data_IF_599547852416
#
_entry.id   IF_599547852416
#
_cell.length_a   1.000
_cell.length_b   1.000
_cell.length_c   1.000
_cell.angle_alpha   90.00
_cell.angle_beta   90.00
_cell.angle_gamma   90.00
#
_symmetry.space_group_name_H-M   'P 1'
#
loop_
_entity.id
_entity.type
_entity.pdbx_description
1 polymer ?
#
# COMPACT_ATOMS: atom_id res chain seq x y z
N UNK A 1 10.60 69.38 70.18
CA UNK A 1 11.48 69.05 71.11
C UNK A 1 12.32 70.25 71.27
N UNK A 2 12.36 70.34 72.87
CA UNK A 2 13.15 71.23 73.64
C UNK A 2 15.07 70.37 73.62
N UNK A 3 15.80 71.42 72.91
CA UNK A 3 17.01 71.24 72.10
C UNK A 3 18.23 71.91 72.85
N UNK A 4 18.95 71.65 73.77
CA UNK A 4 19.74 72.22 74.68
C UNK A 4 20.92 73.13 73.52
N UNK A 5 21.73 73.92 74.13
CA UNK A 5 22.36 74.39 73.43
C UNK A 5 23.52 73.36 73.57
N UNK A 6 24.62 72.98 72.01
CA UNK A 6 24.95 72.70 72.05
C UNK A 6 24.72 71.02 71.39
N UNK A 7 23.60 70.59 71.64
CA UNK A 7 23.24 69.48 71.04
C UNK A 7 22.61 69.23 69.40
N UNK A 8 23.21 68.53 68.77
CA UNK A 8 22.67 67.87 67.59
C UNK A 8 21.44 66.95 67.45
N UNK A 9 20.35 67.54 67.17
CA UNK A 9 19.38 66.90 67.11
C UNK A 9 19.00 66.29 65.81
N UNK A 10 19.36 64.91 65.19
CA UNK A 10 18.90 64.66 64.05
C UNK A 10 17.45 63.40 64.32
N UNK A 11 16.44 64.46 63.08
CA UNK A 11 15.16 63.84 63.18
C UNK A 11 14.52 63.34 61.75
N UNK A 12 14.62 61.94 62.05
CA UNK A 12 14.76 60.93 60.60
C UNK A 12 13.13 61.28 59.81
N UNK A 13 12.74 62.31 58.82
CA UNK A 13 12.10 62.28 58.29
C UNK A 13 11.25 61.20 56.96
N UNK A 14 10.40 59.87 57.42
CA UNK A 14 9.87 58.58 56.56
C UNK A 14 8.92 59.65 55.57
N UNK A 15 9.81 59.77 54.19
CA UNK A 15 8.76 59.78 53.24
C UNK A 15 8.22 58.72 52.52
N UNK A 16 6.94 58.35 52.46
CA UNK A 16 6.39 57.01 51.64
C UNK A 16 5.59 57.67 50.28
N UNK A 17 6.64 57.53 49.23
CA UNK A 17 5.71 57.84 47.80
C UNK A 17 5.73 56.69 46.83
N UNK A 18 4.50 56.93 45.83
CA UNK A 18 4.59 55.87 45.01
C UNK A 18 6.07 55.67 44.70
N UNK A 19 5.67 54.28 43.83
CA UNK A 19 6.91 53.74 42.84
C UNK A 19 6.52 53.89 41.59
N UNK A 20 7.21 54.48 40.63
CA UNK A 20 7.78 54.66 39.28
C UNK A 20 8.52 54.34 38.37
N UNK A 21 8.38 53.05 37.55
CA UNK A 21 8.96 51.85 36.81
C UNK A 21 9.61 52.87 35.83
N UNK A 22 9.63 53.65 34.90
CA UNK A 22 10.04 53.91 33.70
C UNK A 22 10.78 55.80 33.95
N UNK A 23 9.50 56.96 34.45
CA UNK A 23 9.85 57.97 34.34
C UNK A 23 10.78 58.48 35.73
N UNK A 24 11.47 59.64 35.65
CA UNK A 24 11.84 59.63 36.67
C UNK A 24 10.97 60.72 37.47
N UNK A 25 10.66 60.81 38.83
CA UNK A 25 9.56 61.74 39.33
C UNK A 25 9.76 62.76 39.56
N UNK A 26 9.25 63.72 39.26
CA UNK A 26 9.52 65.17 39.48
C UNK A 26 9.86 65.50 41.01
N UNK A 27 10.62 66.29 41.31
CA UNK A 27 11.44 67.06 42.41
C UNK A 27 10.28 67.05 43.53
N UNK A 28 9.78 66.84 44.81
CA UNK A 28 8.69 66.86 45.68
C UNK A 28 9.66 67.78 46.76
N UNK A 29 8.97 69.02 46.62
CA UNK A 29 9.69 70.47 47.53
C UNK A 29 9.41 69.49 48.97
N UNK A 30 9.99 69.85 50.04
CA UNK A 30 9.81 69.67 51.62
C UNK A 30 10.76 70.63 52.26
N UNK A 31 9.28 70.91 52.87
CA UNK A 31 10.06 72.50 53.82
C UNK A 31 10.12 72.28 55.52
N UNK A 32 10.97 71.65 56.04
CA UNK A 32 11.08 71.69 57.55
C UNK A 32 11.18 73.07 58.17
N UNK A 33 10.14 73.51 59.15
CA UNK A 33 9.62 74.60 60.07
C UNK A 33 10.45 74.43 61.25
N UNK A 34 11.04 75.16 61.88
CA UNK A 34 11.26 74.80 63.86
C UNK A 34 10.75 76.55 64.12
N UNK A 35 10.58 76.64 65.51
CA UNK A 35 10.85 77.47 66.30
C UNK A 35 12.05 78.34 66.14
N UNK A 36 12.15 78.84 64.95
CA UNK A 36 13.65 79.62 64.80
C UNK A 36 14.57 79.12 63.54
N UNK A 37 14.49 78.31 62.89
CA UNK A 37 15.07 78.01 61.61
C UNK A 37 13.60 76.85 60.81
N UNK A 38 14.76 77.57 59.55
CA UNK A 38 13.57 77.02 58.55
C UNK A 38 15.03 76.01 57.47
N UNK A 39 13.97 74.86 56.76
CA UNK A 39 15.09 74.00 55.51
C UNK A 39 14.70 74.03 54.93
N UNK A 40 15.09 73.62 53.39
CA UNK A 40 14.03 73.33 52.47
C UNK A 40 15.22 72.21 51.75
N UNK A 41 14.49 71.29 51.33
CA UNK A 41 15.07 70.51 50.74
C UNK A 41 13.98 69.78 49.41
N UNK A 42 14.83 69.11 48.53
CA UNK A 42 14.28 68.06 47.59
C UNK A 42 14.47 67.13 47.82
N UNK A 43 13.07 66.12 47.53
CA UNK A 43 13.51 64.17 46.99
C UNK A 43 13.00 63.91 45.89
N UNK A 44 14.21 63.70 45.31
CA UNK A 44 14.39 62.76 43.80
C UNK A 44 13.95 61.07 43.93
N UNK A 45 12.67 60.80 43.54
CA UNK A 45 12.56 59.31 43.53
C UNK A 45 13.65 58.72 42.00
N UNK A 46 14.62 57.76 42.61
CA UNK A 46 15.31 57.11 41.64
C UNK A 46 14.59 55.98 40.62
N UNK A 47 14.40 55.92 39.63
CA UNK A 47 13.80 55.10 38.75
C UNK A 47 14.37 53.78 39.16
N UNK A 48 13.43 53.09 39.08
CA UNK A 48 13.90 51.39 39.55
C UNK A 48 13.31 50.50 38.37
N UNK A 49 14.56 50.22 37.52
CA UNK A 49 14.34 48.80 36.71
C UNK A 49 14.87 47.86 37.48
N UNK A 50 14.31 46.54 38.03
CA UNK A 50 14.28 45.76 38.18
C UNK A 50 15.03 44.67 37.20
N UNK A 51 15.76 44.11 37.77
CA UNK A 51 17.06 43.45 36.67
C UNK A 51 16.43 42.21 36.14
N UNK A 52 15.28 41.40 36.38
CA UNK A 52 14.47 40.92 35.53
C UNK A 52 14.03 41.20 33.98
N UNK A 53 13.69 42.40 33.98
CA UNK A 53 13.82 43.66 33.12
C UNK A 53 14.18 43.54 31.58
N UNK A 54 15.66 43.48 31.83
CA UNK A 54 16.65 42.93 31.07
C UNK A 54 16.60 41.82 30.17
N UNK A 55 15.91 40.41 31.15
CA UNK A 55 16.22 39.12 30.50
C UNK A 55 15.11 38.63 30.03
N UNK A 56 13.69 39.38 29.99
CA UNK A 56 12.65 39.25 29.05
C UNK A 56 12.86 39.40 27.53
N UNK A 57 14.09 40.52 27.25
CA UNK A 57 13.87 40.52 25.44
C UNK A 57 15.08 39.57 25.13
N UNK A 58 15.90 39.43 25.96
CA UNK A 58 16.70 38.42 25.63
C UNK A 58 16.52 36.59 25.60
N UNK A 59 15.49 36.17 26.35
CA UNK A 59 15.14 35.36 26.28
C UNK A 59 13.52 35.22 25.32
N UNK A 60 13.08 36.13 24.92
CA UNK A 60 12.43 36.79 23.48
C UNK A 60 13.17 36.32 21.77
N UNK A 61 14.18 37.02 22.21
CA UNK A 61 15.24 36.89 20.96
C UNK A 61 15.55 35.63 21.44
N UNK A 62 16.03 34.52 22.03
CA UNK A 62 16.26 33.36 21.95
C UNK A 62 15.58 32.59 21.32
N UNK A 63 14.21 32.85 22.09
CA UNK A 63 13.03 32.12 21.39
C UNK A 63 12.55 31.81 20.05
N UNK A 64 12.89 33.74 19.45
CA UNK A 64 12.95 34.04 18.24
C UNK A 64 14.13 33.35 16.78
N UNK A 65 15.03 33.39 17.50
CA UNK A 65 16.06 32.60 16.87
C UNK A 65 15.67 30.51 16.93
N UNK A 66 15.18 30.46 18.27
CA UNK A 66 14.67 29.05 18.09
C UNK A 66 13.57 28.99 16.58
N UNK A 67 12.88 29.87 17.01
CA UNK A 67 11.46 29.45 16.33
C UNK A 67 12.17 29.46 14.59
N UNK A 68 12.74 30.59 14.14
CA UNK A 68 13.36 31.19 13.16
C UNK A 68 14.58 29.57 12.81
N UNK A 69 14.79 29.08 13.30
CA UNK A 69 16.03 28.03 12.67
C UNK A 69 15.77 26.72 12.91
N UNK A 70 14.28 26.44 13.47
CA UNK A 70 13.94 24.94 13.66
C UNK A 70 13.88 24.35 11.85
N UNK A 71 14.62 23.18 11.78
CA UNK A 71 14.67 22.09 10.45
C UNK A 71 13.01 21.86 10.00
N UNK A 72 12.77 21.71 9.04
CA UNK A 72 11.72 21.23 7.93
C UNK A 72 10.78 20.34 8.29
N UNK A 73 9.80 20.24 9.19
CA UNK A 73 8.94 19.55 9.75
C UNK A 73 8.96 17.81 8.86
N UNK A 74 8.99 16.75 9.57
CA UNK A 74 8.94 15.35 9.57
C UNK A 74 7.44 15.58 8.59
N UNK A 75 7.32 15.03 7.78
CA UNK A 75 6.22 14.69 6.94
C UNK A 75 5.19 13.24 7.98
N UNK A 76 4.59 13.53 8.34
CA UNK A 76 3.77 12.38 8.89
C UNK A 76 3.62 10.87 7.56
N UNK A 77 3.95 9.95 7.85
CA UNK A 77 3.35 8.91 7.26
C UNK A 77 2.68 8.19 6.99
N UNK A 78 1.77 7.58 6.16
CA UNK A 78 0.38 7.09 5.88
C UNK A 78 0.71 5.52 6.76
N UNK A 79 -0.25 4.91 8.54
CA UNK A 79 0.28 4.05 8.83
C UNK A 79 -1.06 3.34 9.02
N UNK A 80 -2.24 4.12 8.88
CA UNK A 80 -3.52 3.51 8.71
C UNK A 80 -3.77 2.55 7.38
N UNK A 81 -4.17 0.90 8.07
CA UNK A 81 -4.40 -0.16 7.34
C UNK A 81 -2.69 -0.89 7.67
N UNK A 82 -1.92 -0.65 8.42
CA UNK A 82 -0.91 -1.76 8.82
C UNK A 82 -1.03 -1.62 10.33
N UNK A 83 -0.38 -3.37 10.05
CA UNK A 83 -0.44 -3.97 11.54
C UNK A 83 -0.02 -2.93 12.68
N UNK A 84 -0.62 -3.20 14.00
CA UNK A 84 0.30 -2.20 15.07
C UNK A 84 1.55 -2.39 15.02
N UNK A 85 2.32 -3.28 14.85
CA UNK A 85 3.35 -3.59 15.31
C UNK A 85 4.13 -2.95 13.88
N UNK A 86 3.98 -2.92 12.32
CA UNK A 86 4.69 -2.38 11.49
C UNK A 86 4.27 -1.10 11.20
N UNK A 87 3.33 -0.54 11.71
CA UNK A 87 2.80 1.27 11.98
C UNK A 87 3.76 1.52 12.88
N UNK A 88 4.21 1.03 14.24
CA UNK A 88 4.84 1.24 15.19
C UNK A 88 5.88 1.46 14.62
N UNK A 89 6.93 0.65 13.81
CA UNK A 89 8.32 0.69 13.06
C UNK A 89 8.14 1.93 12.52
N UNK A 90 7.46 1.94 11.07
CA UNK A 90 7.27 2.55 10.06
C UNK A 90 7.12 4.32 10.50
N UNK A 91 7.34 4.13 11.93
CA UNK A 91 6.83 5.10 12.06
C UNK A 91 8.24 5.98 13.08
N UNK A 92 8.79 5.31 14.14
CA UNK A 92 9.79 5.32 14.53
C UNK A 92 11.05 5.87 13.20
N UNK A 93 10.97 4.33 12.30
CA UNK A 93 12.31 5.20 10.67
C UNK A 93 11.96 6.32 10.53
N UNK A 94 10.52 6.72 10.38
CA UNK A 94 10.35 8.36 10.16
C UNK A 94 10.50 9.27 11.35
N UNK A 95 11.18 8.85 12.12
CA UNK A 95 11.87 9.87 12.90
C UNK A 95 10.93 10.12 14.53
N UNK A 96 9.24 10.11 14.00
CA UNK A 96 8.33 9.89 14.86
C UNK A 96 8.24 9.03 16.19
N UNK A 97 7.23 9.39 17.05
CA UNK A 97 6.98 8.42 18.53
C UNK A 97 5.62 8.51 18.45
N UNK A 98 5.34 7.02 18.17
CA UNK A 98 3.72 6.15 17.77
C UNK A 98 3.44 6.08 19.34
N UNK A 99 2.25 6.43 19.43
CA UNK A 99 0.89 6.37 20.54
C UNK A 99 0.15 5.47 20.10
N UNK A 100 -0.24 4.79 21.06
CA UNK A 100 -1.29 3.69 21.16
C UNK A 100 -2.94 4.26 21.52
N UNK A 101 -4.15 3.95 20.80
CA UNK A 101 -5.19 4.07 21.27
C UNK A 101 -6.06 3.40 20.99
N UNK A 102 -6.38 2.29 21.78
CA UNK A 102 -7.23 0.83 21.88
C UNK A 102 -8.99 1.75 21.41
N UNK A 103 -9.48 1.65 20.28
CA UNK A 103 -10.92 2.05 20.18
C UNK A 103 -11.60 0.87 20.56
N UNK A 104 -12.76 1.15 21.13
CA UNK A 104 -13.65 -0.27 22.49
C UNK A 104 -14.29 -0.79 20.98
N UNK A 105 -14.66 -2.18 21.08
CA UNK A 105 -15.04 -3.03 19.90
C UNK A 105 -16.12 -2.58 19.74
N UNK A 106 -16.66 -1.85 18.53
CA UNK A 106 -17.91 -1.85 17.65
C UNK A 106 -18.66 -3.30 17.70
N UNK A 107 -19.83 -3.20 17.30
CA UNK A 107 -20.40 -4.46 17.00
C UNK A 107 -20.09 -5.28 15.82
N UNK A 108 -20.64 -6.51 15.85
CA UNK A 108 -19.55 -7.62 15.50
C UNK A 108 -19.06 -7.64 13.92
N UNK A 109 -19.36 -6.87 13.54
CA UNK A 109 -19.01 -6.43 11.95
C UNK A 109 -17.13 -5.21 11.87
N UNK A 110 -17.07 -4.74 13.08
CA UNK A 110 -15.76 -4.15 13.33
C UNK A 110 -14.67 -4.72 13.98
N UNK A 111 -15.15 -5.72 14.00
CA UNK A 111 -14.35 -6.61 14.89
C UNK A 111 -13.06 -7.38 14.39
N UNK A 112 -13.59 -7.24 12.93
CA UNK A 112 -12.59 -7.83 12.25
C UNK A 112 -11.49 -7.07 11.40
N UNK A 113 -11.56 -5.58 11.37
CA UNK A 113 -10.30 -4.71 11.14
C UNK A 113 -9.52 -5.00 12.22
N UNK A 114 -8.03 -5.65 11.66
CA UNK A 114 -7.18 -6.20 12.17
C UNK A 114 -6.21 -5.02 11.81
N UNK A 115 -5.86 -4.10 12.64
CA UNK A 115 -4.37 -3.10 12.07
C UNK A 115 -5.02 -1.80 12.87
N UNK A 116 -4.16 -0.22 12.23
CA UNK A 116 -4.18 1.08 12.69
C UNK A 116 -5.52 1.17 11.59
N UNK A 117 -7.06 1.78 11.93
CA UNK A 117 -8.03 2.02 11.65
C UNK A 117 -7.68 3.60 11.50
N UNK A 118 -7.12 4.37 12.87
CA UNK A 118 -7.06 5.88 12.47
C UNK A 118 -5.44 6.45 13.09
N UNK A 119 -5.20 7.41 11.98
CA UNK A 119 -3.98 7.71 12.71
C UNK A 119 -4.44 9.25 13.01
N UNK A 120 -3.53 9.89 13.79
CA UNK A 120 -3.60 11.93 14.35
C UNK A 120 -2.33 11.68 14.63
N UNK A 121 -1.46 12.52 13.98
CA UNK A 121 -2.46 13.76 12.63
C UNK A 121 -2.59 13.19 11.48
N UNK A 122 -2.74 13.28 10.39
CA UNK A 122 -3.31 12.44 8.92
C UNK A 122 -1.79 12.61 8.65
N UNK A 123 -1.78 11.46 7.32
CA UNK A 123 -0.33 11.56 6.24
C UNK A 123 -0.41 12.61 5.71
N UNK A 124 0.78 13.05 5.29
CA UNK A 124 1.24 14.41 5.20
C UNK A 124 1.70 14.95 6.06
N UNK A 125 0.70 15.54 7.25
CA UNK A 125 1.10 16.46 8.37
C UNK A 125 2.59 16.96 8.16
N UNK A 126 3.00 18.01 8.16
CA UNK A 126 4.53 18.14 8.84
C UNK A 126 3.97 18.34 10.50
N UNK A 127 4.75 17.83 11.04
CA UNK A 127 5.71 17.85 12.62
C UNK A 127 6.60 17.93 12.95
N UNK A 128 6.72 18.61 13.56
CA UNK A 128 8.41 18.97 14.66
C UNK A 128 9.22 16.97 14.82
N UNK A 129 10.08 16.90 14.46
CA UNK A 129 11.07 15.76 14.65
C UNK A 129 10.78 14.84 15.78
N UNK A 130 10.86 13.51 15.75
CA UNK A 130 10.17 13.03 17.01
C UNK A 130 8.74 13.38 17.72
N UNK A 131 7.97 14.30 16.96
CA UNK A 131 6.35 14.22 17.05
C UNK A 131 5.94 12.94 17.32
N UNK A 132 4.55 13.07 18.15
CA UNK A 132 4.03 12.08 18.47
C UNK A 132 2.97 11.68 17.48
N UNK A 133 2.69 10.65 16.88
CA UNK A 133 1.27 9.87 16.20
C UNK A 133 0.72 9.33 16.85
N UNK A 134 -0.58 9.51 16.78
CA UNK A 134 -1.04 8.37 17.84
C UNK A 134 -2.05 7.51 16.96
N UNK A 135 -1.48 6.09 16.77
CA UNK A 135 -2.49 4.93 15.92
C UNK A 135 -3.45 4.49 16.65
N UNK A 136 -4.91 4.67 16.22
CA UNK A 136 -6.07 3.79 16.73
C UNK A 136 -6.12 2.11 16.05
N UNK A 137 -6.75 1.87 17.12
CA UNK A 137 -6.95 0.08 16.51
C UNK A 137 -8.13 -0.37 17.51
N UNK A 138 -9.05 -1.34 17.07
CA UNK A 138 -9.64 -2.47 18.25
C UNK A 138 -8.86 -3.37 18.37
N UNK A 139 -9.46 -3.90 19.91
CA UNK A 139 -8.68 -4.91 20.70
C UNK A 139 -8.24 -6.04 20.01
N UNK A 140 -7.65 -6.48 19.67
CA UNK A 140 -6.62 -7.75 20.15
C UNK A 140 -5.56 -7.49 19.37
N UNK A 141 -4.13 -8.26 20.05
CA UNK A 141 -2.86 -8.08 19.45
C UNK A 141 -3.12 -8.37 18.28
N UNK A 142 -3.01 -8.23 16.85
CA UNK A 142 -2.81 -8.65 15.76
C UNK A 142 -1.91 -9.63 15.61
N UNK A 143 -1.44 -11.02 15.94
CA UNK A 143 -1.02 -12.10 15.53
C UNK A 143 -2.00 -12.45 14.40
N UNK A 144 -2.28 -12.31 13.33
CA UNK A 144 -3.13 -13.07 12.46
C UNK A 144 -2.40 -13.02 11.08
N UNK A 145 -0.90 -14.09 11.44
CA UNK A 145 -0.35 -14.21 9.95
C UNK A 145 -1.07 -15.03 9.38
N UNK A 146 -1.65 -14.84 7.78
CA UNK A 146 -1.78 -15.47 6.82
C UNK A 146 -0.81 -16.01 5.83
N UNK A 147 -0.02 -17.18 5.90
CA UNK A 147 0.83 -17.25 5.34
C UNK A 147 0.74 -16.83 3.94
N UNK A 148 2.02 -16.52 3.26
CA UNK A 148 2.42 -16.19 2.12
C UNK A 148 1.45 -16.87 0.51
N UNK A 149 1.02 -16.11 -0.08
CA UNK A 149 0.73 -16.45 -1.28
C UNK A 149 0.74 -16.00 -2.60
N UNK A 150 1.41 -16.38 -3.36
CA UNK A 150 2.10 -15.86 -4.82
C UNK A 150 0.96 -16.73 -5.53
N UNK A 151 -0.45 -16.17 -5.85
CA UNK A 151 -1.49 -16.75 -6.80
C UNK A 151 -1.70 -16.54 -8.31
N UNK A 152 -0.69 -15.58 -8.71
CA UNK A 152 -0.90 -14.88 -10.20
C UNK A 152 0.29 -14.29 -10.49
N UNK A 153 1.13 -14.35 -11.74
CA UNK A 153 2.79 -13.29 -11.94
C UNK A 153 1.88 -13.25 -13.46
N UNK A 154 2.57 -11.63 -13.83
CA UNK A 154 2.64 -11.46 -14.84
C UNK A 154 3.53 -10.45 -15.67
N UNK A 155 3.19 -10.29 -16.64
CA UNK A 155 4.97 -9.44 -17.40
C UNK A 155 4.65 -7.71 -18.12
N UNK A 156 4.94 -7.04 -18.07
CA UNK A 156 4.73 -5.69 -18.30
C UNK A 156 4.85 -5.79 -20.12
N UNK A 157 4.12 -5.43 -21.26
CA UNK A 157 4.12 -5.38 -22.48
C UNK A 157 5.35 -4.45 -22.63
N UNK A 158 6.26 -4.33 -23.25
CA UNK A 158 8.34 -4.09 -23.35
C UNK A 158 9.22 -3.94 -22.39
N UNK A 159 10.09 -5.04 -22.36
CA UNK A 159 11.59 -4.70 -22.30
C UNK A 159 11.99 -4.88 -23.50
N UNK A 160 13.08 -4.21 -24.30
CA UNK A 160 14.24 -4.36 -25.02
C UNK A 160 14.55 -5.69 -25.05
N UNK A 161 15.14 -6.24 -25.99
CA UNK A 161 15.74 -7.85 -26.35
C UNK A 161 16.73 -8.34 -25.44
N UNK A 162 17.80 -7.55 -24.98
CA UNK A 162 19.03 -7.69 -24.68
C UNK A 162 19.35 -7.14 -23.16
N UNK A 163 18.96 -8.03 -22.29
CA UNK A 163 18.85 -8.49 -20.89
C UNK A 163 18.82 -8.15 -19.97
N UNK A 164 18.20 -6.93 -20.05
CA UNK A 164 17.02 -6.23 -19.05
C UNK A 164 15.90 -7.41 -18.08
N UNK A 165 15.93 -7.82 -17.04
CA UNK A 165 15.25 -8.57 -16.65
C UNK A 165 13.73 -8.31 -16.75
N UNK A 166 12.81 -9.21 -16.74
CA UNK A 166 11.22 -8.59 -16.96
C UNK A 166 11.10 -7.95 -15.90
N UNK A 167 9.93 -6.75 -15.84
CA UNK A 167 9.08 -6.37 -14.71
C UNK A 167 8.16 -7.32 -14.77
N UNK A 168 7.94 -7.89 -13.50
CA UNK A 168 7.23 -8.75 -13.21
C UNK A 168 6.27 -8.15 -11.71
N UNK A 169 4.68 -8.20 -12.01
CA UNK A 169 3.35 -8.31 -11.44
C UNK A 169 3.23 -9.21 -10.25
N UNK A 170 3.75 -9.74 -9.24
CA UNK A 170 3.09 -11.30 -8.50
C UNK A 170 2.52 -10.81 -7.29
N UNK A 171 1.53 -11.86 -6.92
CA UNK A 171 0.90 -11.34 -5.73
C UNK A 171 1.30 -12.48 -4.43
N UNK A 172 2.10 -11.86 -3.07
CA UNK A 172 2.28 -12.25 -1.94
C UNK A 172 1.36 -12.03 -1.29
N UNK A 173 1.14 -13.05 -0.35
CA UNK A 173 0.23 -12.61 0.94
C UNK A 173 -0.93 -11.82 0.49
N UNK A 174 -1.92 -12.35 -0.30
CA UNK A 174 -2.64 -11.38 -0.50
C UNK A 174 -2.16 -9.80 -0.98
N UNK A 175 -1.17 -9.31 -1.25
CA UNK A 175 -1.05 -8.04 -1.76
C UNK A 175 -0.18 -8.06 -3.11
N UNK A 176 -0.27 -7.23 -3.72
CA UNK A 176 0.39 -7.16 -5.43
C UNK A 176 1.81 -6.39 -5.52
N UNK A 177 2.68 -7.13 -5.56
CA UNK A 177 4.12 -6.88 -5.58
C UNK A 177 4.45 -6.35 -7.83
N UNK A 178 5.10 -5.44 -7.37
CA UNK A 178 5.84 -5.18 -9.11
C UNK A 178 7.53 -5.23 -8.41
N UNK A 179 7.93 -6.18 -9.67
CA UNK A 179 9.76 -6.22 -9.16
C UNK A 179 10.10 -5.52 -11.02
N UNK A 180 10.70 -4.15 -10.68
CA UNK A 180 11.53 -3.97 -11.81
C UNK A 180 12.93 -4.28 -11.48
N UNK A 181 13.86 -3.98 -13.11
CA UNK A 181 14.84 -4.78 -12.88
C UNK A 181 15.77 -3.33 -12.48
N UNK A 182 16.61 -4.62 -11.63
CA UNK A 182 17.96 -3.45 -10.93
C UNK A 182 17.04 -2.66 -9.40
N UNK A 183 16.20 -3.18 -9.38
CA UNK A 183 15.25 -2.41 -8.35
C UNK A 183 14.59 -3.57 -7.08
N UNK A 184 14.68 -2.72 -5.63
CA UNK A 184 13.93 -3.42 -4.63
C UNK A 184 12.56 -3.89 -5.05
N UNK A 185 11.76 -5.33 -4.63
CA UNK A 185 10.03 -5.35 -4.76
C UNK A 185 9.46 -4.07 -3.93
N UNK A 186 8.91 -3.74 -4.82
CA UNK A 186 7.47 -2.71 -3.94
C UNK A 186 6.65 -3.29 -4.71
N UNK A 187 5.40 -2.76 -3.53
CA UNK A 187 3.94 -3.24 -3.06
C UNK A 187 3.45 -2.05 -3.64
N UNK A 188 2.28 -2.30 -4.57
CA UNK A 188 1.50 -1.68 -5.44
C UNK A 188 0.15 -1.67 -5.25
N UNK A 189 -0.33 -2.85 -4.82
CA UNK A 189 -1.57 -3.02 -4.32
C UNK A 189 -1.56 -3.98 -3.02
N UNK A 190 -3.06 -4.32 -2.43
CA UNK A 190 -3.61 -4.79 -1.43
C UNK A 190 -2.91 -3.73 0.05
N UNK A 191 -3.78 -3.82 0.89
CA UNK A 191 -3.92 -3.23 2.35
C UNK A 191 -3.89 -4.41 3.51
N UNK A 192 -3.30 -4.41 4.23
CA UNK A 192 -3.72 -5.84 5.28
C UNK A 192 -4.72 -5.92 5.95
N UNK A 193 -5.17 -7.30 5.30
CA UNK A 193 -6.74 -7.74 5.78
C UNK A 193 -7.58 -7.38 4.50
N UNK A 194 -7.31 -6.94 3.20
CA UNK A 194 -7.49 -6.93 2.15
C UNK A 194 -7.23 -8.16 1.29
N UNK A 195 -8.17 -8.83 0.41
CA UNK A 195 -7.48 -10.11 -0.43
C UNK A 195 -6.92 -9.32 -1.99
N UNK A 196 -5.97 -8.68 -2.36
CA UNK A 196 -5.72 -8.27 -3.44
C UNK A 196 -5.01 -10.00 -4.45
N UNK A 197 -5.40 -9.74 -5.79
CA UNK A 197 -4.14 -10.94 -6.30
C UNK A 197 -4.46 -10.52 -8.06
N UNK A 198 -4.26 -11.48 -8.74
CA UNK A 198 -4.93 -11.43 -10.12
C UNK A 198 -4.21 -10.10 -10.83
N UNK A 199 -2.50 -9.93 -10.93
CA UNK A 199 -2.66 -8.35 -11.57
C UNK A 199 -2.57 -8.77 -12.97
N UNK A 200 -2.63 -7.87 -13.46
CA UNK A 200 -2.55 -7.90 -14.80
C UNK A 200 -2.48 -6.22 -15.75
N UNK A 201 -0.97 -5.98 -16.22
CA UNK A 201 -1.12 -5.10 -17.00
C UNK A 201 -1.40 -4.74 -18.49
N UNK A 202 -2.07 -3.26 -17.95
CA UNK A 202 -2.77 -2.93 -19.30
C UNK A 202 -1.59 -2.46 -20.26
N UNK A 203 -1.42 -2.72 -21.69
CA UNK A 203 -0.59 -2.74 -22.68
C UNK A 203 -0.21 -1.40 -22.93
N UNK A 204 -1.33 -0.10 -23.69
CA UNK A 204 -1.46 1.16 -23.26
C UNK A 204 -0.98 2.21 -22.23
N UNK A 205 -1.22 1.77 -21.50
CA UNK A 205 -1.27 2.76 -20.30
C UNK A 205 -0.16 2.19 -19.40
N UNK A 206 0.73 0.93 -19.33
CA UNK A 206 1.79 0.66 -18.59
C UNK A 206 0.68 0.51 -16.93
N UNK A 207 -0.17 1.03 -17.03
CA UNK A 207 -1.03 0.99 -15.03
C UNK A 207 -1.35 -1.07 -15.09
N UNK A 208 -1.31 -1.03 -13.91
CA UNK A 208 -1.12 -2.75 -13.39
C UNK A 208 -2.55 -2.24 -12.61
N UNK A 209 -3.13 -3.45 -13.48
CA UNK A 209 -4.67 -3.71 -12.71
C UNK A 209 -4.28 -4.94 -12.08
N UNK A 210 -5.17 -5.17 -11.11
CA UNK A 210 -5.43 -6.33 -9.91
C UNK A 210 -6.66 -6.76 -9.32
N UNK A 211 -7.45 -7.43 -8.82
CA UNK A 211 -8.11 -7.59 -7.51
C UNK A 211 -7.86 -7.04 -7.06
N UNK A 212 -8.81 -6.68 -6.10
CA UNK A 212 -8.89 -6.30 -4.48
C UNK A 212 -10.36 -6.86 -4.06
N UNK A 213 -10.61 -6.99 -2.90
CA UNK A 213 -11.41 -7.43 -2.18
C UNK A 213 -11.33 -7.20 -0.50
N UNK A 214 -12.33 -6.28 0.13
CA UNK A 214 -12.11 -5.65 1.28
C UNK A 214 -11.70 -7.06 2.53
N UNK A 215 -13.03 -8.26 2.58
CA UNK A 215 -13.08 -9.61 3.48
C UNK A 215 -13.39 -10.59 2.86
N UNK A 216 -12.59 -12.30 2.78
CA UNK A 216 -13.00 -13.10 1.72
C UNK A 216 -14.60 -13.61 1.44
N UNK A 217 -15.44 -12.92 2.23
CA UNK A 217 -16.87 -12.32 1.45
C UNK A 217 -17.11 -11.49 0.98
N UNK A 218 -16.49 -10.47 0.65
CA UNK A 218 -16.82 -8.82 0.28
C UNK A 218 -16.76 -9.71 -1.56
N UNK A 219 -17.48 -9.03 -2.48
CA UNK A 219 -17.35 -8.77 -3.44
C UNK A 219 -16.11 -8.44 -3.87
N UNK A 220 -14.94 -9.40 -5.03
CA UNK A 220 -13.97 -8.52 -5.67
C UNK A 220 -14.65 -7.40 -6.38
N UNK A 221 -13.23 -6.42 -6.31
CA UNK A 221 -12.82 -5.11 -7.57
C UNK A 221 -12.02 -5.41 -8.32
N UNK A 222 -12.53 -5.10 -9.51
CA UNK A 222 -11.06 -4.87 -10.60
C UNK A 222 -10.59 -3.64 -10.75
N UNK A 223 -9.50 -2.83 -10.20
CA UNK A 223 -8.84 -1.66 -9.74
C UNK A 223 -7.67 -1.57 -10.39
N UNK A 224 -6.94 -0.35 -11.21
CA UNK A 224 -5.71 -0.03 -11.77
C UNK A 224 -5.13 1.14 -10.92
N UNK A 225 -3.74 1.05 -11.00
CA UNK A 225 -2.90 1.68 -10.29
C UNK A 225 -2.02 2.25 -11.35
N UNK A 226 -1.05 3.25 -11.29
CA UNK A 226 0.39 3.58 -11.33
C UNK A 226 1.00 3.20 -10.70
N UNK A 227 2.17 1.82 -11.37
CA UNK A 227 3.11 0.88 -10.20
C UNK A 227 4.07 1.74 -10.23
N UNK A 228 4.89 2.35 -10.84
CA UNK A 228 5.88 3.80 -10.16
C UNK A 228 5.38 4.63 -8.93
N UNK A 229 4.16 4.96 -9.73
CA UNK A 229 3.68 5.87 -8.18
C UNK A 229 2.04 5.38 -7.60
N UNK A 230 2.18 4.41 -7.22
CA UNK A 230 1.02 3.56 -6.59
C UNK A 230 -0.07 4.71 -5.70
N UNK A 231 -0.81 5.74 -6.20
CA UNK A 231 -1.81 6.34 -5.57
C UNK A 231 -3.07 5.84 -5.27
N UNK A 232 -4.27 6.70 -5.27
CA UNK A 232 -5.56 5.71 -4.91
C UNK A 232 -5.90 4.84 -5.83
N UNK A 233 -5.93 3.24 -5.53
CA UNK A 233 -6.54 2.53 -6.63
C UNK A 233 -7.97 3.34 -7.48
N UNK A 234 -7.86 3.33 -8.90
CA UNK A 234 -9.10 3.30 -9.80
C UNK A 234 -9.90 2.65 -10.44
N UNK A 235 -11.44 1.75 -10.02
CA UNK A 235 -11.76 1.26 -10.36
C UNK A 235 -12.32 1.23 -11.60
N UNK A 236 -11.82 -0.21 -12.45
CA UNK A 236 -12.40 -0.53 -13.76
C UNK A 236 -13.67 -0.83 -14.25
N UNK A 237 -14.35 -1.00 -13.30
CA UNK A 237 -15.67 -1.63 -13.57
C UNK A 237 -16.74 -1.06 -12.87
N UNK A 238 -17.85 -0.77 -13.53
CA UNK A 238 -19.07 -0.19 -12.72
C UNK A 238 -20.57 -1.15 -13.11
N UNK A 239 -21.27 -1.14 -12.20
CA UNK A 239 -22.69 -1.40 -11.89
C UNK A 239 -22.53 -2.67 -11.17
N UNK A 240 -21.91 -2.98 -9.90
CA UNK A 240 -22.05 -4.02 -8.93
C UNK A 240 -21.79 -5.47 -9.85
N UNK A 241 -21.83 -6.46 -8.17
CA UNK A 241 -21.09 -7.60 -8.61
C UNK A 241 -19.63 -8.21 -8.15
N UNK A 242 -19.12 -8.94 -8.20
CA UNK A 242 -18.12 -9.83 -7.92
C UNK A 242 -16.99 -10.05 -8.78
N UNK A 243 -15.92 -8.98 -9.52
CA UNK A 243 -15.04 -9.51 -10.74
C UNK A 243 -13.89 -9.99 -10.71
N UNK A 244 -13.20 -11.00 -11.02
CA UNK A 244 -11.95 -11.47 -11.29
C UNK A 244 -11.51 -11.88 -12.33
N UNK A 245 -9.76 -12.15 -12.21
CA UNK A 245 -9.39 -12.84 -13.17
C UNK A 245 -8.56 -11.67 -14.71
N UNK A 246 -8.47 -10.56 -13.68
CA UNK A 246 -8.76 -9.50 -15.04
C UNK A 246 -7.54 -9.84 -16.30
N UNK A 247 -7.95 -9.95 -17.47
CA UNK A 247 -6.84 -9.73 -18.85
C UNK A 247 -7.27 -8.45 -20.15
N UNK A 248 -6.06 -8.08 -20.39
CA UNK A 248 -5.98 -7.07 -21.22
C UNK A 248 -6.17 -7.55 -22.70
N UNK A 249 -6.71 -7.17 -23.69
CA UNK A 249 -5.85 -7.41 -24.86
C UNK A 249 -5.16 -6.80 -25.15
N UNK A 250 -4.24 -7.77 -26.05
CA UNK A 250 -2.97 -6.70 -26.77
C UNK A 250 -2.81 -5.54 -27.46
N UNK A 251 -3.92 -5.19 -27.83
CA UNK A 251 -4.39 -4.10 -28.25
C UNK A 251 -4.42 -2.58 -27.25
N UNK A 252 -4.64 -3.01 -25.53
CA UNK A 252 -5.50 -2.30 -24.87
C UNK A 252 -6.60 -1.95 -24.87
N UNK A 253 -7.68 -2.76 -26.41
CA UNK A 253 -9.07 -1.81 -26.34
C UNK A 253 -10.07 -2.80 -25.40
N UNK A 254 -10.08 -3.68 -24.73
CA UNK A 254 -10.67 -4.38 -24.22
C UNK A 254 -9.92 -5.05 -22.67
N UNK A 255 -10.49 -5.49 -21.91
CA UNK A 255 -10.55 -5.86 -20.87
C UNK A 255 -11.85 -7.02 -20.55
N UNK A 256 -10.97 -8.90 -20.14
CA UNK A 256 -12.25 -9.64 -20.00
C UNK A 256 -11.91 -9.69 -18.46
N UNK A 257 -13.05 -9.96 -18.32
CA UNK A 257 -12.92 -10.46 -16.84
C UNK A 257 -13.57 -11.05 -16.23
N UNK A 258 -14.08 -12.10 -15.12
CA UNK A 258 -15.04 -12.86 -14.53
C UNK A 258 -15.59 -13.28 -13.63
N UNK A 259 -17.03 -12.51 -13.90
CA UNK A 259 -17.84 -12.61 -12.35
C UNK A 259 -18.38 -13.61 -12.03
N UNK A 260 -17.71 -13.89 -10.74
CA UNK A 260 -17.97 -14.73 -10.03
C UNK A 260 -19.58 -14.94 -9.38
N UNK A 261 -19.99 -16.52 -9.32
CA UNK A 261 -20.71 -16.94 -9.24
C UNK A 261 -21.33 -17.60 -7.81
N UNK A 262 -19.89 -17.21 -7.39
CA UNK A 262 -20.21 -17.70 -5.47
C UNK A 262 -19.73 -19.07 -5.37
N UNK A 263 -19.63 -20.00 -6.66
CA UNK A 263 -19.06 -21.46 -6.13
C UNK A 263 -17.97 -21.71 -5.88
N UNK A 264 -17.24 -20.87 -6.00
CA UNK A 264 -15.13 -20.88 -5.81
C UNK A 264 -14.44 -21.23 -7.27
N UNK A 265 -15.38 -21.79 -8.61
CA UNK A 265 -14.78 -22.20 -9.79
C UNK A 265 -15.19 -21.24 -10.90
N UNK A 266 -14.83 -19.69 -10.01
CA UNK A 266 -15.36 -18.42 -11.28
C UNK A 266 -16.82 -18.60 -11.40
N UNK A 267 -16.86 -18.45 -13.42
CA UNK A 267 -17.99 -17.61 -13.13
C UNK A 267 -18.72 -17.19 -14.60
N UNK A 268 -19.27 -16.38 -14.72
CA UNK A 268 -19.03 -15.62 -16.41
C UNK A 268 -18.55 -14.96 -16.89
N UNK A 269 -18.31 -14.96 -17.91
CA UNK A 269 -17.38 -14.75 -19.36
C UNK A 269 -17.82 -12.99 -19.11
N UNK A 270 -17.01 -11.88 -18.99
CA UNK A 270 -17.31 -10.66 -19.18
C UNK A 270 -16.44 -9.91 -19.93
N UNK A 271 -16.72 -8.80 -21.21
CA UNK A 271 -15.70 -7.84 -21.59
C UNK A 271 -16.10 -6.80 -21.47
N UNK A 272 -15.04 -5.80 -20.73
CA UNK A 272 -15.42 -4.46 -20.95
C UNK A 272 -14.66 -4.00 -21.96
N UNK A 273 -15.22 -2.72 -22.45
CA UNK A 273 -14.24 -1.79 -23.51
C UNK A 273 -14.25 -0.60 -23.12
N UNK A 274 -13.22 -0.10 -22.64
CA UNK A 274 -13.02 1.41 -22.22
C UNK A 274 -13.48 2.45 -23.40
N UNK A 275 -13.88 3.50 -22.95
CA UNK A 275 -14.45 4.04 -22.10
C UNK A 275 -15.23 3.98 -20.65
N UNK A 276 -16.24 2.68 -21.50
CA UNK A 276 -16.99 2.25 -20.91
C UNK A 276 -16.59 1.29 -19.81
N UNK A 277 -17.24 1.80 -18.48
CA UNK A 277 -16.78 0.73 -17.64
C UNK A 277 -18.29 -0.23 -17.26
N UNK A 278 -19.01 -0.53 -17.29
CA UNK A 278 -20.37 -1.34 -17.97
C UNK A 278 -19.73 -2.43 -18.52
N UNK A 279 -19.51 -4.08 -17.89
CA UNK A 279 -18.89 -4.75 -18.36
C UNK A 279 -20.20 -5.70 -19.26
N UNK A 280 -19.71 -6.51 -20.07
CA UNK A 280 -21.01 -7.34 -20.96
C UNK A 280 -20.82 -8.87 -20.68
N UNK A 281 -21.20 -9.66 -19.81
CA UNK A 281 -21.22 -10.74 -19.46
C UNK A 281 -22.17 -11.24 -20.34
N UNK A 282 -21.70 -13.01 -20.59
CA UNK A 282 -22.70 -14.43 -21.30
C UNK A 282 -22.23 -15.39 -20.20
N UNK A 283 -23.31 -15.51 -19.47
CA UNK A 283 -23.66 -16.74 -19.05
C UNK A 283 -24.06 -18.25 -19.33
N UNK A 284 -23.30 -18.98 -19.02
CA UNK A 284 -23.69 -20.15 -19.49
C UNK A 284 -24.28 -21.32 -18.05
N UNK A 285 -25.18 -21.98 -18.72
CA UNK A 285 -25.94 -23.10 -17.31
C UNK A 285 -24.46 -24.47 -17.08
N UNK A 286 -24.37 -24.79 -18.13
CA UNK A 286 -23.99 -25.84 -18.33
C UNK A 286 -21.72 -25.97 -17.79
N UNK A 287 -21.28 -24.70 -18.36
CA UNK A 287 -20.30 -24.28 -17.83
C UNK A 287 -19.67 -22.96 -16.92
N UNK A 288 -18.53 -22.97 -16.71
CA UNK A 288 -18.15 -21.54 -15.41
C UNK A 288 -16.88 -21.21 -16.36
N UNK A 289 -16.40 -20.13 -16.43
CA UNK A 289 -15.43 -19.99 -16.94
C UNK A 289 -14.23 -18.92 -16.00
N UNK A 290 -13.11 -19.33 -16.53
CA UNK A 290 -11.99 -18.61 -15.48
C UNK A 290 -10.72 -18.42 -16.18
N UNK A 291 -9.83 -17.52 -15.69
CA UNK A 291 -8.34 -17.51 -16.58
C UNK A 291 -8.38 -17.13 -17.61
N UNK A 292 -9.03 -16.21 -18.27
CA UNK A 292 -9.11 -15.30 -19.54
C UNK A 292 -7.85 -15.06 -19.86
N UNK A 293 -7.36 -15.33 -21.23
CA UNK A 293 -6.31 -14.56 -21.95
C UNK A 293 -6.62 -14.02 -23.54
N UNK A 294 -6.10 -13.04 -23.65
CA UNK A 294 -5.61 -12.53 -24.95
C UNK A 294 -4.78 -13.47 -25.88
N UNK A 295 -5.21 -13.90 -27.22
CA UNK A 295 -3.83 -14.34 -28.00
C UNK A 295 -3.25 -13.02 -28.44
N UNK A 296 -2.23 -13.38 -29.26
CA UNK A 296 -1.43 -12.19 -29.77
C UNK A 296 -2.42 -11.62 -31.57
N UNK A 297 -3.23 -12.83 -31.72
CA UNK A 297 -4.07 -12.39 -32.62
C UNK A 297 -5.46 -11.22 -32.55
N UNK A 298 -5.46 -11.12 -30.83
CA UNK A 298 -6.51 -10.59 -30.09
C UNK A 298 -7.65 -10.97 -29.95
N UNK A 299 -7.66 -12.49 -30.31
CA UNK A 299 -8.82 -13.56 -30.26
C UNK A 299 -8.56 -13.62 -28.63
N UNK A 300 -10.05 -14.25 -27.84
CA UNK A 300 -10.35 -14.00 -26.45
C UNK A 300 -10.06 -15.51 -26.13
N UNK A 301 -9.29 -16.01 -25.59
CA UNK A 301 -9.31 -17.41 -24.91
C UNK A 301 -9.60 -17.29 -22.98
N UNK A 302 -10.71 -18.25 -22.74
CA UNK A 302 -10.46 -18.65 -21.17
C UNK A 302 -10.47 -20.51 -21.12
N UNK A 303 -9.82 -20.89 -19.81
CA UNK A 303 -10.85 -22.11 -19.09
C UNK A 303 -11.97 -21.89 -18.98
N UNK A 304 -12.46 -23.23 -19.21
CA UNK A 304 -14.00 -23.52 -18.71
C UNK A 304 -14.04 -24.93 -18.19
N UNK A 305 -14.74 -24.88 -17.16
CA UNK A 305 -15.38 -25.81 -16.25
C UNK A 305 -16.50 -26.79 -16.29
N UNK A 306 -16.79 -28.02 -16.40
CA UNK A 306 -18.54 -28.01 -16.68
C UNK A 306 -19.18 -28.07 -15.33
N UNK A 307 -20.21 -27.66 -15.20
CA UNK A 307 -20.67 -28.13 -13.70
C UNK A 307 -21.47 -29.40 -13.00
N UNK A 308 -20.93 -30.35 -14.16
CA UNK A 308 -21.04 -31.47 -13.63
C UNK A 308 -19.47 -32.24 -13.36
N UNK A 309 -18.69 -31.68 -13.40
CA UNK A 309 -17.22 -31.62 -12.79
C UNK A 309 -17.32 -32.07 -11.56
N UNK A 310 -16.66 -33.30 -10.94
CA UNK A 310 -16.87 -33.31 -9.16
C UNK A 310 -15.43 -32.98 -8.57
N UNK A 311 -14.40 -33.64 -9.56
CA UNK A 311 -12.77 -33.18 -9.19
C UNK A 311 -12.42 -32.07 -8.58
N UNK A 312 -12.01 -32.19 -7.67
CA UNK A 312 -11.17 -30.97 -6.66
C UNK A 312 -10.44 -29.90 -7.65
N UNK A 313 -10.68 -28.83 -7.82
CA UNK A 313 -9.72 -27.49 -8.54
C UNK A 313 -9.84 -28.31 -9.95
N UNK A 314 -9.05 -26.90 -10.61
CA UNK A 314 -8.62 -27.23 -12.56
C UNK A 314 -10.15 -26.96 -12.68
N UNK A 315 -9.35 -26.94 -14.22
CA UNK A 315 -10.64 -26.79 -15.59
C UNK A 315 -10.61 -27.83 -16.21
N UNK A 316 -11.72 -27.73 -16.89
CA UNK A 316 -11.63 -28.80 -17.91
C UNK A 316 -11.31 -28.59 -19.55
N UNK A 317 -11.16 -27.37 -19.93
CA UNK A 317 -11.18 -27.48 -21.20
C UNK A 317 -10.52 -25.93 -21.41
N UNK A 318 -9.64 -25.35 -22.31
CA UNK A 318 -9.17 -23.95 -22.92
C UNK A 318 -10.24 -24.05 -24.67
N UNK A 319 -10.65 -23.15 -24.37
CA UNK A 319 -11.66 -22.57 -25.38
C UNK A 319 -11.40 -21.40 -26.10
N UNK A 320 -11.18 -20.85 -27.23
CA UNK A 320 -11.73 -19.86 -27.64
C UNK A 320 -12.82 -19.59 -28.14
N UNK A 321 -13.53 -18.16 -27.77
CA UNK A 321 -14.56 -17.56 -27.81
C UNK A 321 -14.76 -16.35 -28.72
N UNK A 322 -15.86 -16.01 -29.36
CA UNK A 322 -16.38 -15.36 -30.27
C UNK A 322 -16.54 -14.00 -29.54
N UNK A 323 -16.81 -12.93 -30.64
CA UNK A 323 -17.09 -11.48 -30.19
C UNK A 323 -18.73 -11.73 -29.40
N UNK A 324 -19.21 -12.62 -29.11
CA UNK A 324 -20.51 -12.61 -28.45
C UNK A 324 -20.30 -13.51 -26.99
N UNK A 325 -19.08 -13.71 -26.54
CA UNK A 325 -18.64 -14.50 -25.65
C UNK A 325 -19.12 -16.22 -25.19
N UNK A 326 -19.13 -16.57 -26.91
CA UNK A 326 -19.69 -17.65 -26.91
C UNK A 326 -18.55 -18.80 -27.25
N UNK A 327 -18.27 -19.93 -27.19
CA UNK A 327 -17.08 -21.40 -27.98
C UNK A 327 -17.32 -21.17 -29.02
N UNK A 328 -16.12 -21.13 -30.05
CA UNK A 328 -15.95 -20.94 -30.88
C UNK A 328 -14.74 -22.39 -31.17
N UNK A 329 -15.53 -23.28 -32.34
CA UNK A 329 -14.78 -24.38 -32.93
C UNK A 329 -14.75 -25.72 -31.37
N UNK A 330 -13.72 -26.21 -31.71
CA UNK A 330 -13.23 -27.45 -31.17
C UNK A 330 -12.51 -26.60 -29.69
N UNK A 331 -12.82 -27.03 -28.50
CA UNK A 331 -11.62 -26.74 -27.75
C UNK A 331 -10.35 -26.97 -28.02
N UNK A 332 -9.09 -26.07 -27.60
CA UNK A 332 -7.82 -25.86 -28.12
C UNK A 332 -7.45 -27.26 -26.94
N UNK A 333 -7.05 -27.37 -26.09
CA UNK A 333 -6.72 -28.48 -25.04
C UNK A 333 -8.04 -28.92 -23.96
N UNK A 334 -8.16 -29.94 -23.39
CA UNK A 334 -8.91 -30.71 -22.58
C UNK A 334 -8.13 -31.26 -21.40
N UNK A 335 -8.43 -31.38 -20.34
CA UNK A 335 -7.69 -32.16 -19.38
C UNK A 335 -7.88 -31.48 -18.24
N UNK A 336 -7.05 -31.28 -17.08
CA UNK A 336 -6.88 -31.03 -15.91
C UNK A 336 -6.02 -30.03 -15.69
N UNK A 337 -6.50 -28.82 -16.48
CA UNK A 337 -6.05 -26.72 -16.03
C UNK A 337 -5.65 -26.34 -15.12
N UNK A 338 -4.78 -25.84 -14.85
CA UNK A 338 -5.21 -24.99 -13.71
C UNK A 338 -4.86 -23.50 -14.08
N UNK A 339 -3.99 -23.23 -15.14
CA UNK A 339 -3.35 -21.76 -15.22
C UNK A 339 -3.21 -21.83 -17.09
N UNK A 340 -3.34 -20.64 -17.83
CA UNK A 340 -3.40 -20.34 -19.38
C UNK A 340 -2.46 -19.54 -19.32
N UNK A 341 -1.36 -18.95 -20.27
CA UNK A 341 -1.27 -17.59 -20.94
C UNK A 341 -0.72 -17.76 -22.13
N UNK A 342 -0.82 -16.62 -22.83
CA UNK A 342 -0.75 -16.62 -24.40
C UNK A 342 0.03 -15.91 -24.82
N UNK A 343 1.24 -16.93 -25.74
CA UNK A 343 2.29 -15.82 -26.59
C UNK A 343 2.74 -15.71 -27.30
N UNK A 344 3.31 -14.53 -27.46
CA UNK A 344 3.60 -13.79 -28.92
C UNK A 344 3.48 -13.93 -30.66
N UNK A 345 4.07 -15.24 -30.05
CA UNK A 345 4.26 -16.06 -31.23
C UNK A 345 2.78 -17.15 -31.35
N UNK A 346 1.76 -16.76 -30.69
CA UNK A 346 0.31 -17.12 -30.78
C UNK A 346 0.25 -18.57 -30.49
N UNK A 347 1.04 -19.75 -29.64
CA UNK A 347 1.51 -20.35 -29.18
C UNK A 347 0.55 -19.94 -27.71
N UNK A 348 0.67 -21.21 -26.87
CA UNK A 348 -0.07 -21.42 -25.17
C UNK A 348 0.83 -21.69 -24.55
N UNK A 349 1.01 -21.73 -23.28
CA UNK A 349 1.82 -22.46 -22.31
C UNK A 349 0.28 -22.31 -21.04
N UNK A 350 0.36 -23.30 -20.82
CA UNK A 350 -0.83 -24.00 -19.92
C UNK A 350 0.07 -24.74 -18.78
N UNK A 351 -0.55 -24.54 -17.32
CA UNK A 351 -0.59 -25.72 -16.40
C UNK A 351 -1.13 -26.88 -16.40
N UNK A 352 -0.89 -28.25 -16.78
CA UNK A 352 -1.89 -29.16 -16.75
C UNK A 352 -1.54 -30.14 -15.89
N UNK A 353 -2.26 -31.31 -15.08
CA UNK A 353 -1.94 -32.25 -14.36
C UNK A 353 -2.40 -33.66 -15.13
N UNK A 354 -1.28 -34.54 -15.00
CA UNK A 354 -1.79 -35.85 -15.34
C UNK A 354 -2.71 -36.71 -14.19
N UNK A 355 -3.49 -37.85 -14.90
CA UNK A 355 -4.19 -38.54 -13.95
C UNK A 355 -3.08 -39.30 -12.72
N UNK A 356 -3.35 -39.02 -11.54
CA UNK A 356 -2.54 -39.57 -10.32
C UNK A 356 -1.41 -38.52 -10.00
N UNK A 357 -1.20 -37.54 -10.56
CA UNK A 357 0.34 -36.55 -10.56
C UNK A 357 -0.37 -35.63 -9.18
N UNK A 358 0.61 -35.66 -8.04
CA UNK A 358 -0.23 -34.71 -7.15
C UNK A 358 0.30 -32.81 -7.33
N UNK A 359 1.19 -32.57 -8.55
CA UNK A 359 0.92 -31.29 -8.67
C UNK A 359 0.59 -30.68 -10.43
N UNK A 360 0.51 -29.73 -10.51
CA UNK A 360 0.56 -29.33 -12.12
C UNK A 360 2.10 -29.08 -12.65
N UNK A 361 2.35 -29.65 -13.81
CA UNK A 361 3.42 -29.43 -14.80
C UNK A 361 3.30 -27.99 -15.82
N UNK A 362 3.85 -27.51 -16.45
CA UNK A 362 4.31 -26.95 -17.45
C UNK A 362 4.26 -27.31 -18.89
N UNK A 363 3.52 -27.51 -20.07
CA UNK A 363 3.30 -27.80 -21.23
C UNK A 363 3.18 -26.46 -22.23
N UNK A 364 3.77 -26.58 -23.14
CA UNK A 364 3.96 -25.53 -24.39
C UNK A 364 3.34 -26.21 -25.30
N UNK A 365 2.07 -24.82 -25.92
CA UNK A 365 1.41 -25.62 -27.15
C UNK A 365 1.70 -24.65 -28.58
N UNK A 366 1.68 -25.24 -29.28
CA UNK A 366 1.20 -24.59 -30.52
C UNK A 366 -0.10 -23.96 -30.77
N UNK A 367 -0.58 -22.70 -31.63
CA UNK A 367 -1.68 -22.03 -32.08
C UNK A 367 -2.73 -22.81 -32.06
N UNK A 368 -2.45 -24.33 -32.59
CA UNK A 368 -3.39 -25.05 -32.41
C UNK A 368 -3.75 -26.12 -31.42
N UNK A 369 -3.21 -26.01 -30.45
CA UNK A 369 -3.63 -26.78 -29.21
C UNK A 369 -2.15 -28.06 -29.02
N UNK A 370 -1.64 -28.51 -30.21
CA UNK A 370 -0.45 -29.48 -30.14
C UNK A 370 0.22 -29.34 -28.92
N UNK A 371 1.01 -30.29 -28.52
CA UNK A 371 1.84 -29.91 -27.45
C UNK A 371 3.23 -29.48 -27.66
N UNK A 372 4.22 -28.89 -27.93
CA UNK A 372 5.15 -28.94 -28.08
C UNK A 372 5.94 -28.92 -27.26
N UNK A 373 5.95 -28.72 -25.98
CA UNK A 373 7.40 -29.06 -24.88
C UNK A 373 6.22 -29.68 -23.58
N UNK A 374 6.97 -30.26 -23.23
CA UNK A 374 5.92 -30.31 -21.67
C UNK A 374 7.02 -31.05 -20.59
N UNK A 375 6.59 -30.54 -19.60
CA UNK A 375 7.78 -30.50 -18.16
C UNK A 375 7.56 -31.99 -17.69
N UNK A 376 8.95 -32.79 -17.73
CA UNK A 376 8.48 -33.78 -16.85
C UNK A 376 8.72 -34.19 -15.12
N UNK A 377 9.06 -32.75 -14.66
CA UNK A 377 8.97 -32.62 -13.06
C UNK A 377 7.69 -32.76 -12.71
N UNK A 378 7.15 -33.22 -11.75
CA UNK A 378 6.08 -33.18 -10.99
C UNK A 378 6.25 -31.81 -9.77
N UNK A 379 6.81 -31.04 -10.15
CA UNK A 379 6.80 -29.92 -9.41
C UNK A 379 5.37 -29.09 -9.83
N UNK A 380 4.61 -28.75 -8.20
CA UNK A 380 3.48 -28.36 -8.62
C UNK A 380 3.66 -26.80 -9.09
N UNK A 381 3.02 -26.60 -10.01
CA UNK A 381 3.31 -24.96 -10.42
C UNK A 381 1.90 -24.76 -10.36
N UNK A 382 1.64 -23.34 -9.98
CA UNK A 382 0.37 -22.53 -9.58
C UNK A 382 0.15 -21.72 -10.79
N UNK A 383 0.86 -20.90 -11.30
CA UNK A 383 0.68 -20.20 -12.15
C UNK A 383 1.49 -19.76 -13.13
N UNK A 384 0.99 -19.44 -14.22
CA UNK A 384 2.36 -18.91 -15.68
C UNK A 384 2.14 -18.13 -16.54
N UNK A 385 2.97 -17.30 -16.60
CA UNK A 385 3.33 -16.22 -17.68
C UNK A 385 4.25 -16.16 -19.00
N UNK A 386 3.75 -15.38 -19.95
CA UNK A 386 4.63 -15.36 -21.39
C UNK A 386 5.74 -13.97 -20.67
N UNK A 387 6.62 -13.92 -20.81
CA UNK A 387 7.81 -12.72 -20.77
C UNK A 387 8.61 -13.32 -21.80
N UNK A 388 8.41 -11.78 -23.10
CA UNK A 388 9.04 -11.82 -24.05
C UNK A 388 9.16 -13.24 -24.73
N UNK A 389 10.52 -14.10 -24.95
CA UNK A 389 10.26 -15.34 -25.35
C UNK A 389 10.58 -16.80 -24.33
N UNK A 390 10.60 -16.20 -23.35
CA UNK A 390 10.81 -17.00 -22.13
C UNK A 390 9.27 -17.26 -21.24
N UNK A 391 9.24 -18.57 -20.33
CA UNK A 391 8.44 -18.44 -19.59
C UNK A 391 8.51 -18.15 -18.19
N UNK A 392 7.47 -17.67 -17.09
CA UNK A 392 7.75 -17.04 -15.99
C UNK A 392 6.84 -18.39 -15.32
N UNK A 393 7.04 -19.21 -14.40
CA UNK A 393 6.61 -19.85 -13.46
C UNK A 393 6.33 -19.87 -12.31
N UNK A 394 5.31 -19.79 -11.35
CA UNK A 394 5.72 -19.73 -10.08
C UNK A 394 5.54 -21.40 -9.64
N UNK A 395 5.96 -21.93 -8.63
CA UNK A 395 6.30 -23.07 -8.39
C UNK A 395 6.34 -23.29 -7.02
N UNK A 396 5.45 -24.16 -6.57
CA UNK A 396 5.55 -24.41 -4.85
C UNK A 396 4.25 -25.25 -4.72
N UNK A 397 3.99 -25.33 -3.85
CA UNK A 397 2.48 -25.79 -2.59
C UNK A 397 1.83 -24.60 -3.05
N UNK A 398 0.97 -24.33 -3.88
CA UNK A 398 0.18 -23.07 -4.18
C UNK A 398 -0.84 -22.59 -3.45
N UNK A 399 -0.85 -22.89 -1.81
CA UNK A 399 -1.54 -22.82 -0.61
C UNK A 399 -0.64 -22.75 0.37
N UNK A 400 0.28 -22.87 0.02
CA UNK A 400 1.18 -22.99 2.03
C UNK A 400 2.65 -21.91 1.76
N UNK A 401 3.18 -21.33 0.48
CA UNK A 401 3.48 -20.12 0.19
C UNK A 401 5.33 -20.46 0.72
N UNK A 402 5.89 -21.26 -0.34
CA UNK A 402 7.19 -21.67 -0.21
C UNK A 402 7.28 -21.62 -2.00
N UNK A 403 6.26 -20.91 -2.14
CA UNK A 403 6.34 -20.37 -3.99
C UNK A 403 7.53 -19.78 -4.35
N UNK A 404 8.30 -20.08 -5.33
CA UNK A 404 9.13 -19.54 -6.28
C UNK A 404 8.98 -19.10 -7.58
N UNK A 405 9.41 -17.79 -7.63
CA UNK A 405 9.43 -17.86 -9.28
C UNK A 405 10.45 -18.25 -10.08
N UNK A 406 10.06 -19.16 -11.43
CA UNK A 406 11.06 -19.40 -11.82
C UNK A 406 11.15 -18.80 -13.63
N UNK A 407 11.95 -18.57 -14.37
CA UNK A 407 12.24 -18.17 -15.91
C UNK A 407 12.91 -19.42 -16.14
N UNK A 408 11.66 -20.20 -17.29
CA UNK A 408 11.80 -21.45 -17.58
C UNK A 408 12.02 -21.23 -19.51
N UNK A 409 12.78 -21.87 -20.04
CA UNK A 409 13.10 -21.94 -22.00
C UNK A 409 11.68 -22.46 -22.39
N UNK A 410 10.89 -21.96 -23.14
CA UNK A 410 9.81 -22.57 -23.86
C UNK A 410 10.13 -24.04 -24.61
N UNK A 411 11.47 -23.60 -25.23
CA UNK A 411 11.73 -25.21 -26.11
C UNK A 411 12.76 -26.14 -25.08
N UNK A 412 12.86 -25.56 -23.55
CA UNK A 412 13.42 -26.75 -23.22
C UNK A 412 12.88 -26.80 -21.71
N UNK A 413 11.87 -26.86 -20.97
CA UNK A 413 11.43 -26.42 -19.91
C UNK A 413 11.73 -27.39 -18.98
N UNK A 414 12.72 -28.44 -18.59
CA UNK A 414 13.72 -29.25 -17.80
C UNK A 414 15.07 -28.49 -17.53
N UNK A 415 15.19 -27.59 -18.46
CA UNK A 415 16.74 -27.04 -18.43
C UNK A 415 16.90 -26.03 -17.38
N UNK A 416 18.23 -26.12 -16.72
CA UNK A 416 18.11 -25.08 -15.51
C UNK A 416 17.55 -23.92 -15.66
N UNK A 417 16.48 -23.84 -14.78
CA UNK A 417 15.34 -22.65 -14.52
C UNK A 417 15.93 -20.96 -13.61
N UNK A 418 16.19 -20.39 -14.60
CA UNK A 418 16.65 -19.07 -13.69
C UNK A 418 15.80 -18.50 -12.37
N UNK A 419 16.01 -18.63 -11.30
CA UNK A 419 15.14 -18.23 -10.51
C UNK A 419 15.14 -16.57 -10.20
N UNK A 420 13.94 -15.94 -10.06
CA UNK A 420 13.75 -14.73 -10.44
C UNK A 420 13.27 -14.15 -9.11
N UNK A 421 12.81 -14.81 -8.09
CA UNK A 421 12.51 -14.39 -6.73
C UNK A 421 12.32 -15.95 -5.82
N UNK A 422 12.80 -15.53 -4.52
CA UNK A 422 13.06 -16.62 -3.50
C UNK A 422 11.76 -16.54 -2.57
N UNK A 423 10.82 -17.65 -2.25
CA UNK A 423 9.56 -17.91 -1.51
C UNK A 423 9.74 -17.60 -0.18
N UNK A 424 10.84 -16.96 0.52
CA UNK A 424 10.88 -16.08 1.61
C UNK A 424 10.42 -14.90 1.68
N UNK A 425 9.80 -14.76 3.27
CA UNK A 425 10.00 -13.18 3.20
C UNK A 425 11.24 -12.24 2.68
N UNK A 426 10.90 -11.36 2.04
CA UNK A 426 12.20 -10.31 2.21
C UNK A 426 12.73 -10.28 3.27
N UNK A 427 14.05 -10.78 3.69
CA UNK A 427 14.82 -10.02 5.02
C UNK A 427 14.76 -8.94 4.92
N UNK A 428 14.19 -8.79 6.09
CA UNK A 428 14.45 -6.54 6.44
C UNK A 428 15.74 -6.75 6.90
N UNK A 429 16.00 -6.19 6.24
CA UNK A 429 17.18 -5.80 5.68
C UNK A 429 17.40 -4.34 6.89
N UNK A 430 17.86 -4.74 7.75
CA UNK A 430 17.86 -3.92 8.87
C UNK A 430 19.12 -2.49 8.98
#
# INVERSE_FOLDING_TARGET
MHVAPGEEVVARLEIRGPRHWLRRGEPVPVTVVTRGARADGTFRPRPMVPKWAVVLPLIAAAVGVWLATRPDGISVPQVTGLSVPEAREKLREAGLRPKQSRLPAPAAEASEARGVVSQNPPPGTQIADGGDVTISFYGGEGAGTVAPEVTAAQVAPAAPADQQAPVIAYTRANRVYVQFPGESESAVGGTVGELSGDPAWDPRTGELAYVRRAAASSAAEVVAVDPHAPGTPRSLIQGGGSYVSPAFAPDGTRLAVIAEDGTGYGGSLCVVVPPALAPRCQHDPDWRYGRPTYGADGALYALRRSTATTREGGWDELVRVNADLVPEGEPLVRGDLRAVAAGRDGGFAVLSRRAGDAGYHAEVLSPAGAAMAVQATDTSSCDVAWSGGALIVSTGACDTGSEQILRLDPANLDASATKLLDGGEPALVG
#
